data_IF_782853295146
#
_entry.id   IF_782853295146
#
_cell.length_a   1.000
_cell.length_b   1.000
_cell.length_c   1.000
_cell.angle_alpha   90.00
_cell.angle_beta   90.00
_cell.angle_gamma   90.00
#
_symmetry.space_group_name_H-M   'P 1'
#
loop_
_entity.id
_entity.type
_entity.pdbx_description
1 polymer ?
#
# COMPACT_ATOMS: atom_id res chain seq x y z
N UNK A 1 -5.85 1.96 -12.82
CA UNK A 1 -6.16 1.95 -11.18
C UNK A 1 -6.36 2.78 -11.07
N UNK A 2 -7.63 3.20 -9.75
CA UNK A 2 -7.77 3.76 -8.47
C UNK A 2 -6.74 3.46 -7.37
N UNK A 3 -6.34 4.42 -7.28
CA UNK A 3 -5.90 4.25 -5.97
C UNK A 3 -6.36 5.15 -4.24
N UNK A 4 -6.37 4.60 -3.53
CA UNK A 4 -6.37 5.14 -2.10
C UNK A 4 -5.03 5.29 -1.29
N UNK A 5 -4.84 6.42 -0.78
CA UNK A 5 -3.54 6.52 0.60
C UNK A 5 -4.07 6.63 1.79
N UNK A 6 -3.79 5.61 2.37
CA UNK A 6 -4.09 5.31 3.96
C UNK A 6 -2.77 6.26 4.54
N UNK A 7 -2.97 7.28 5.04
CA UNK A 7 -1.63 7.64 5.90
C UNK A 7 -0.49 8.77 4.65
N UNK A 8 -1.01 9.82 5.40
CA UNK A 8 -0.15 11.21 4.54
C UNK A 8 0.67 11.44 5.25
N UNK A 9 1.75 10.57 6.03
CA UNK A 9 3.26 10.94 6.63
C UNK A 9 3.99 11.09 5.52
N UNK A 10 5.23 11.19 5.73
CA UNK A 10 6.49 11.40 4.53
C UNK A 10 6.15 10.38 3.44
N UNK A 11 6.42 9.28 3.79
CA UNK A 11 6.25 7.75 2.60
C UNK A 11 4.94 8.09 1.91
N UNK A 12 4.00 8.25 2.72
CA UNK A 12 2.37 8.18 1.88
C UNK A 12 2.19 9.86 1.06
N UNK A 13 2.95 10.76 1.53
CA UNK A 13 3.30 11.80 0.71
C UNK A 13 3.83 11.76 -0.57
N UNK A 14 5.23 10.77 -0.78
CA UNK A 14 6.16 10.76 -1.53
C UNK A 14 4.83 9.80 -2.89
N UNK A 15 4.35 8.68 -1.92
CA UNK A 15 3.83 8.05 -3.40
C UNK A 15 3.07 8.69 -3.72
N UNK A 16 1.88 9.20 -3.27
CA UNK A 16 0.94 10.78 -3.74
C UNK A 16 1.44 11.32 -4.38
N UNK A 17 2.41 11.96 -4.25
CA UNK A 17 3.12 12.91 -5.35
C UNK A 17 3.53 12.42 -6.53
N UNK A 18 4.07 10.98 -6.62
CA UNK A 18 4.72 9.89 -7.68
C UNK A 18 3.61 9.48 -8.62
N UNK A 19 2.36 9.71 -7.88
CA UNK A 19 1.19 9.02 -8.58
C UNK A 19 0.26 9.91 -9.26
N UNK A 20 0.37 11.26 -8.47
CA UNK A 20 -0.53 12.45 -9.29
C UNK A 20 0.65 13.04 -10.48
N UNK A 21 1.97 12.91 -10.27
CA UNK A 21 2.49 13.06 -11.27
C UNK A 21 2.31 11.95 -12.36
N UNK A 22 2.07 11.32 -12.42
CA UNK A 22 2.07 10.02 -13.36
C UNK A 22 3.06 8.96 -13.75
N UNK A 23 4.04 9.34 -12.66
CA UNK A 23 5.20 8.28 -12.73
C UNK A 23 5.44 6.91 -12.17
N UNK A 24 3.83 6.90 -12.20
CA UNK A 24 3.47 5.20 -11.82
C UNK A 24 2.21 4.99 -12.62
N UNK A 25 2.70 4.79 -14.17
CA UNK A 25 1.79 4.32 -15.43
C UNK A 25 0.45 3.33 -14.85
N UNK A 26 -0.65 4.16 -15.15
CA UNK A 26 -2.17 3.38 -15.17
C UNK A 26 -2.12 3.24 -14.12
N UNK A 27 -1.86 3.82 -12.78
CA UNK A 27 -2.18 4.54 -11.37
C UNK A 27 -3.07 5.94 -11.30
N UNK A 28 -4.30 5.90 -11.01
CA UNK A 28 -4.88 7.19 -10.78
C UNK A 28 -5.30 7.12 -9.02
N UNK A 29 -4.81 8.82 -8.03
CA UNK A 29 -4.91 9.01 -6.65
C UNK A 29 -5.96 9.35 -7.04
N UNK A 30 -7.45 8.70 -6.26
CA UNK A 30 -8.30 8.87 -6.29
C UNK A 30 -8.98 9.86 -4.62
N UNK A 31 -8.20 8.98 -3.28
CA UNK A 31 -8.39 9.29 -2.11
C UNK A 31 -7.07 9.42 -1.50
N UNK A 32 -6.53 10.41 -0.14
CA UNK A 32 -6.03 10.56 0.52
C UNK A 32 -6.76 10.72 1.88
N UNK A 33 -5.76 10.23 2.96
CA UNK A 33 -6.45 10.32 4.30
C UNK A 33 -5.43 11.22 5.46
N UNK A 34 -5.65 12.68 6.28
CA UNK A 34 -5.13 12.91 7.37
C UNK A 34 -3.84 13.51 6.36
N UNK A 35 -3.85 14.58 5.53
CA UNK A 35 -3.20 15.16 4.79
C UNK A 35 -3.32 16.21 5.54
N UNK A 36 -1.64 16.85 6.01
CA UNK A 36 -2.00 18.20 6.53
C UNK A 36 -1.55 19.14 5.57
N UNK A 37 -1.29 20.56 5.41
CA UNK A 37 -1.20 21.64 4.80
C UNK A 37 -0.06 21.88 4.04
N UNK A 38 0.98 21.49 4.81
CA UNK A 38 2.11 21.23 4.32
C UNK A 38 2.33 19.95 3.12
N UNK A 39 1.64 19.20 3.27
CA UNK A 39 1.93 17.38 2.75
C UNK A 39 0.87 17.70 1.31
N UNK A 40 -0.15 18.93 1.38
CA UNK A 40 -1.38 18.69 0.51
C UNK A 40 -0.60 19.93 -0.64
N UNK A 41 0.11 20.90 -0.05
CA UNK A 41 1.20 22.19 -0.80
C UNK A 41 1.78 21.26 -1.81
N UNK A 42 2.57 19.98 -1.71
CA UNK A 42 3.35 19.36 -2.36
C UNK A 42 2.97 18.70 -3.43
N UNK A 43 1.79 18.48 -3.46
CA UNK A 43 1.03 17.34 -4.39
C UNK A 43 -0.76 18.49 -5.42
N UNK A 44 -0.85 19.48 -4.49
CA UNK A 44 -2.25 19.74 -5.07
C UNK A 44 -1.85 20.27 -6.38
N UNK A 45 -1.18 20.65 -6.85
CA UNK A 45 -0.83 21.30 -8.34
C UNK A 45 -0.53 19.62 -9.46
N UNK A 46 -0.91 18.58 -8.47
CA UNK A 46 -0.43 17.60 -9.68
C UNK A 46 -1.89 16.49 -9.99
N UNK A 47 -3.07 16.83 -8.90
CA UNK A 47 -3.94 16.11 -8.27
C UNK A 47 -5.56 16.60 -9.16
N UNK A 48 -6.04 15.93 -9.39
CA UNK A 48 -7.50 16.71 -9.82
C UNK A 48 -8.23 16.90 -8.80
N UNK A 49 -8.67 18.02 -9.16
CA UNK A 49 -10.25 18.35 -8.54
C UNK A 49 -11.11 17.48 -7.75
N UNK A 50 -11.15 15.60 -8.84
CA UNK A 50 -12.24 15.39 -7.90
C UNK A 50 -11.36 14.55 -6.53
N UNK A 51 -10.09 14.55 -6.49
CA UNK A 51 -9.45 14.13 -5.69
C UNK A 51 -9.66 13.85 -4.12
N UNK A 52 -10.62 12.78 -3.43
CA UNK A 52 -11.12 12.93 -1.95
C UNK A 52 -10.08 13.15 -0.90
N UNK A 53 -11.02 13.93 0.50
CA UNK A 53 -9.67 14.37 1.25
C UNK A 53 -10.56 13.71 2.38
N UNK A 54 -10.30 12.75 3.10
CA UNK A 54 -10.55 12.07 4.43
C UNK A 54 -10.01 12.41 5.77
N UNK A 55 -9.97 12.05 6.65
CA UNK A 55 -9.98 12.36 8.23
C UNK A 55 -8.82 10.95 8.28
N UNK A 56 -9.47 9.62 8.15
CA UNK A 56 -9.28 8.61 8.73
C UNK A 56 -9.58 7.51 7.81
N UNK A 57 -8.51 6.46 7.86
CA UNK A 57 -9.26 5.51 7.25
C UNK A 57 -10.31 5.20 7.28
N UNK A 58 -11.10 5.07 8.45
CA UNK A 58 -12.34 4.73 8.53
C UNK A 58 -13.87 5.20 7.96
N UNK A 59 -12.95 6.81 7.83
CA UNK A 59 -13.97 7.73 6.58
C UNK A 59 -13.82 7.14 5.17
N UNK A 60 -12.57 6.82 4.92
CA UNK A 60 -12.44 6.06 3.77
C UNK A 60 -13.29 5.07 3.09
N UNK A 61 -13.21 4.14 4.57
CA UNK A 61 -14.06 2.95 4.05
C UNK A 61 -15.50 3.24 4.07
N UNK A 62 -16.03 3.97 4.87
CA UNK A 62 -16.73 4.23 4.66
C UNK A 62 -17.71 4.90 3.62
N UNK A 63 -16.99 6.36 2.85
CA UNK A 63 -17.11 6.48 1.21
C UNK A 63 -17.24 5.38 0.39
N UNK A 64 -16.34 4.46 0.69
CA UNK A 64 -15.98 2.98 -0.26
C UNK A 64 -17.51 2.06 -0.46
N UNK A 65 -17.97 1.92 0.69
CA UNK A 65 -19.39 1.19 1.45
C UNK A 65 -20.74 2.25 0.74
N UNK A 66 -20.55 3.12 0.86
CA UNK A 66 -21.97 4.27 0.80
C UNK A 66 -21.70 4.33 -0.86
N UNK A 67 -20.84 4.01 -1.66
CA UNK A 67 -20.43 3.80 -3.15
C UNK A 67 -20.41 5.71 -3.48
N UNK A 68 -19.79 6.37 -2.84
CA UNK A 68 -19.34 7.99 -3.37
C UNK A 68 -17.75 7.65 -3.56
N UNK A 69 -16.90 6.74 -3.21
CA UNK A 69 -15.62 6.57 -3.72
C UNK A 69 -15.83 5.12 -3.96
N UNK A 70 -14.90 4.78 -5.45
CA UNK A 70 -14.89 3.87 -6.39
C UNK A 70 -13.11 3.93 -6.25
N UNK A 71 -12.56 2.76 -5.44
CA UNK A 71 -10.73 2.11 -5.55
C UNK A 71 -10.68 1.28 -5.61
N UNK A 72 -9.73 0.91 -6.52
CA UNK A 72 -9.52 -0.62 -7.09
C UNK A 72 -8.33 -1.06 -6.15
N UNK A 73 -7.71 -0.48 -5.37
CA UNK A 73 -6.55 -0.83 -4.29
C UNK A 73 -5.69 0.43 -3.42
N UNK A 74 -5.79 0.17 -2.09
CA UNK A 74 -5.41 1.26 -1.18
C UNK A 74 -3.47 0.98 -0.63
N UNK A 75 -3.47 1.90 -0.63
CA UNK A 75 -1.37 1.98 -0.02
C UNK A 75 -1.98 2.45 1.19
N UNK A 76 -1.40 1.48 2.20
CA UNK A 76 -1.32 1.82 3.81
C UNK A 76 -0.12 2.29 4.13
N UNK A 77 -0.17 3.46 4.56
CA UNK A 77 1.55 4.05 5.07
C UNK A 77 1.14 4.71 6.34
N UNK A 78 0.45 4.08 7.57
CA UNK A 78 0.12 4.84 8.89
C UNK A 78 1.00 3.91 9.82
N UNK A 79 1.31 3.97 11.31
CA UNK A 79 2.07 3.32 12.15
C UNK A 79 1.77 2.24 12.18
N UNK A 80 2.56 1.43 12.19
CA UNK A 80 2.42 -0.02 12.29
C UNK A 80 1.55 -0.81 12.87
N UNK A 81 0.87 -0.44 13.91
CA UNK A 81 -0.14 -0.99 15.00
C UNK A 81 -1.68 -0.91 14.53
N UNK A 82 -1.89 0.31 12.92
CA UNK A 82 -3.06 0.11 12.87
C UNK A 82 -2.98 -0.76 11.34
N UNK A 83 -1.61 -1.81 10.88
CA UNK A 83 -1.92 -2.08 9.58
C UNK A 83 -2.59 -3.19 9.36
N UNK A 84 -2.72 -3.75 10.33
CA UNK A 84 -3.80 -5.53 10.65
C UNK A 84 -5.13 -4.87 10.68
N UNK A 85 -5.78 -3.89 11.30
CA UNK A 85 -7.01 -3.78 11.13
C UNK A 85 -7.18 -2.80 9.44
N UNK A 86 -6.25 -1.77 9.16
CA UNK A 86 -6.93 -1.19 8.31
C UNK A 86 -6.35 -2.62 6.70
N UNK A 87 -5.64 -3.58 6.94
CA UNK A 87 -5.76 -4.03 5.48
C UNK A 87 -6.89 -5.43 5.58
N UNK A 88 -7.31 -5.50 6.79
CA UNK A 88 -8.42 -6.48 6.85
C UNK A 88 -9.93 -5.73 6.34
N UNK A 89 -9.77 -4.63 6.99
CA UNK A 89 -11.23 -4.29 6.63
C UNK A 89 -10.89 -3.76 4.53
N UNK A 90 -10.02 -3.30 4.16
CA UNK A 90 -9.49 -3.63 2.80
C UNK A 90 -10.46 -5.07 2.40
N UNK A 91 -10.04 -6.04 2.57
CA UNK A 91 -9.76 -7.42 2.30
C UNK A 91 -11.57 -7.83 2.34
N UNK A 92 -12.42 -7.10 3.47
CA UNK A 92 -13.59 -7.14 3.42
C UNK A 92 -14.36 -6.80 2.47
N UNK A 93 -13.88 -5.36 1.80
CA UNK A 93 -14.34 -4.55 0.45
C UNK A 93 -14.00 -5.53 -0.43
N UNK A 94 -12.86 -6.58 -0.75
CA UNK A 94 -12.58 -6.80 -1.83
C UNK A 94 -11.43 -6.26 -2.55
N UNK A 95 -10.88 -4.86 -1.85
CA UNK A 95 -9.89 -4.23 -2.26
C UNK A 95 -8.23 -4.43 -2.24
N UNK A 96 -7.57 -4.21 -3.26
CA UNK A 96 -6.11 -4.91 -3.08
C UNK A 96 -5.81 -4.20 -2.25
N UNK A 97 -4.64 -4.40 -1.44
CA UNK A 97 -3.83 -3.66 -0.93
C UNK A 97 -2.36 -3.93 -0.98
N UNK A 98 -1.77 -2.79 -0.97
CA UNK A 98 0.03 -2.16 -0.55
C UNK A 98 -0.01 -1.99 0.64
N UNK A 99 0.85 -2.68 1.05
CA UNK A 99 0.76 -1.92 3.24
C UNK A 99 2.94 -1.96 3.02
N UNK A 100 2.96 -0.81 3.93
CA UNK A 100 4.19 -0.12 4.23
C UNK A 100 5.00 -1.45 5.06
N UNK A 101 6.44 -1.29 5.26
CA UNK A 101 7.15 -2.54 6.02
C UNK A 101 6.72 -1.83 7.62
N UNK A 102 6.98 -2.43 8.63
CA UNK A 102 6.80 -3.69 8.67
C UNK A 102 5.65 -4.24 8.34
N UNK A 103 5.11 -6.04 8.56
CA UNK A 103 4.05 -6.40 7.98
C UNK A 103 2.85 -6.17 9.63
N UNK A 104 3.70 -5.69 10.65
CA UNK A 104 2.53 -5.26 12.15
C UNK A 104 3.68 -5.52 13.15
N UNK A 105 3.38 -5.48 14.51
CA UNK A 105 4.31 -5.11 15.12
C UNK A 105 4.86 -6.48 15.53
N UNK A 106 3.90 -7.62 15.95
CA UNK A 106 3.89 -9.01 16.30
C UNK A 106 3.75 -10.05 15.23
N UNK A 107 4.36 -11.49 14.85
CA UNK A 107 4.32 -12.14 14.12
C UNK A 107 2.64 -12.67 14.10
N UNK A 108 2.06 -12.24 14.89
CA UNK A 108 0.91 -12.61 14.71
C UNK A 108 -0.21 -12.32 13.99
N UNK A 109 -0.02 -10.88 14.16
CA UNK A 109 -0.45 -9.74 13.18
C UNK A 109 -0.10 -10.27 11.69
N UNK A 110 0.91 -10.19 11.39
CA UNK A 110 1.58 -10.43 10.21
C UNK A 110 0.46 -12.08 9.34
N UNK A 111 0.26 -13.10 10.65
CA UNK A 111 -0.21 -13.96 10.03
C UNK A 111 -1.73 -14.27 9.99
N UNK A 112 -2.44 -12.70 10.51
CA UNK A 112 -3.90 -12.54 10.92
C UNK A 112 -4.13 -11.97 9.65
N UNK A 113 -3.34 -11.12 9.13
CA UNK A 113 -3.51 -10.41 7.83
C UNK A 113 -3.08 -11.34 6.44
N UNK A 114 -2.51 -12.23 6.45
CA UNK A 114 -2.58 -13.30 5.87
C UNK A 114 -3.34 -14.47 5.72
N UNK A 115 -4.21 -14.79 6.75
CA UNK A 115 -5.32 -15.29 6.56
C UNK A 115 -6.80 -14.84 6.18
N UNK A 116 -6.52 -13.08 6.60
CA UNK A 116 -7.65 -12.70 5.98
C UNK A 116 -7.50 -12.65 4.68
N UNK A 117 -6.01 -12.70 3.99
CA UNK A 117 -6.27 -12.14 2.24
C UNK A 117 -6.56 -13.38 1.87
N UNK A 118 -5.84 -14.63 2.20
CA UNK A 118 -6.47 -16.02 1.95
C UNK A 118 -7.76 -16.42 1.65
N UNK A 119 -8.76 -15.94 2.81
CA UNK A 119 -10.18 -16.04 2.91
C UNK A 119 -10.74 -15.17 1.45
N UNK A 120 -10.49 -13.92 1.69
CA UNK A 120 -10.62 -12.76 0.92
C UNK A 120 -10.53 -13.18 -0.82
N UNK A 121 -8.99 -13.73 -1.07
CA UNK A 121 -8.81 -14.23 -2.36
C UNK A 121 -9.84 -15.14 -3.11
N UNK A 122 -10.62 -15.99 -2.16
CA UNK A 122 -11.55 -17.32 -2.63
C UNK A 122 -12.88 -16.58 -3.22
N UNK A 123 -13.43 -15.63 -2.39
CA UNK A 123 -14.39 -14.80 -3.21
C UNK A 123 -13.74 -13.64 -4.15
N UNK A 124 -12.58 -13.42 -4.13
CA UNK A 124 -11.97 -12.04 -5.68
C UNK A 124 -11.09 -12.95 -5.84
N UNK A 125 -10.93 -13.41 -6.87
CA UNK A 125 -9.62 -13.95 -6.88
C UNK A 125 -8.82 -12.58 -7.91
N UNK A 126 -8.83 -11.78 -8.20
CA UNK A 126 -8.18 -10.71 -8.68
C UNK A 126 -7.78 -9.80 -7.00
N UNK A 127 -8.27 -10.37 -6.57
CA UNK A 127 -7.44 -9.55 -5.16
C UNK A 127 -5.72 -9.10 -4.79
N UNK A 128 -4.93 -8.33 -5.17
CA UNK A 128 -3.97 -8.50 -4.47
C UNK A 128 -3.16 -7.70 -3.06
N UNK A 129 -2.17 -8.84 -2.74
CA UNK A 129 -1.58 -8.19 -1.34
C UNK A 129 -0.12 -8.69 -1.40
N UNK A 130 -0.07 -7.01 -1.36
CA UNK A 130 1.78 -7.10 -1.55
C UNK A 130 2.49 -6.04 -0.11
N UNK A 131 4.01 -5.75 0.30
CA UNK A 131 4.34 -5.13 1.17
C UNK A 131 5.27 -4.34 0.56
N UNK A 132 6.00 -3.02 0.67
CA UNK A 132 6.46 -1.77 0.34
C UNK A 132 7.72 -2.78 0.79
N UNK A 133 8.88 -3.48 0.19
CA UNK A 133 10.04 -3.97 0.66
C UNK A 133 10.92 -3.21 -0.65
N UNK A 134 11.01 -2.28 -0.76
CA UNK A 134 11.93 -1.27 -1.40
C UNK A 134 13.31 -2.06 -2.14
N UNK A 135 13.82 -2.25 -0.94
CA UNK A 135 15.27 -2.84 -0.76
C UNK A 135 15.02 -3.89 -2.36
N UNK A 136 14.04 -4.76 -2.14
CA UNK A 136 14.28 -5.74 -3.00
C UNK A 136 14.56 -5.33 -4.49
N UNK A 137 13.76 -4.11 -4.81
CA UNK A 137 14.13 -3.81 -6.37
C UNK A 137 15.49 -3.19 -6.48
N UNK A 138 16.38 -2.92 -5.68
CA UNK A 138 17.16 -2.17 -6.23
C UNK A 138 18.27 -3.02 -7.17
N UNK A 139 18.76 -2.40 -7.98
CA UNK A 139 19.51 -3.21 -8.97
C UNK A 139 20.86 -4.37 -7.93
N UNK A 140 21.53 -3.88 -6.74
CA UNK A 140 22.28 -4.26 -6.12
C UNK A 140 21.75 -5.96 -5.57
N UNK A 141 20.74 -5.41 -4.72
CA UNK A 141 20.18 -6.58 -4.04
C UNK A 141 19.78 -7.76 -5.23
N UNK A 142 19.09 -7.19 -6.41
CA UNK A 142 18.89 -8.26 -6.99
C UNK A 142 20.14 -8.65 -7.74
N UNK A 143 20.73 -8.39 -8.29
CA UNK A 143 22.17 -9.45 -8.75
C UNK A 143 23.01 -9.90 -7.44
N UNK A 144 22.78 -9.53 -6.17
CA UNK A 144 23.17 -10.36 -4.94
C UNK A 144 22.35 -11.21 -4.51
N UNK A 145 21.01 -11.07 -4.94
CA UNK A 145 19.96 -12.74 -4.63
C UNK A 145 20.00 -13.61 -6.03
N UNK A 146 20.39 -13.28 -7.35
CA UNK A 146 20.77 -13.55 -8.45
C UNK A 146 22.11 -15.02 -8.27
N UNK A 147 23.50 -13.88 -7.99
CA UNK A 147 24.74 -15.15 -7.13
C UNK A 147 23.91 -16.09 -6.28
N UNK A 148 23.35 -15.33 -5.40
CA UNK A 148 22.58 -16.60 -4.26
C UNK A 148 22.11 -17.70 -4.73
N UNK A 149 21.18 -17.35 -5.57
CA UNK A 149 20.46 -18.30 -6.13
C UNK A 149 21.18 -19.22 -7.54
N UNK A 150 21.52 -19.05 -8.04
CA UNK A 150 22.61 -19.73 -9.10
C UNK A 150 24.16 -20.20 -8.57
N UNK A 151 24.36 -20.27 -7.31
CA UNK A 151 25.42 -20.41 -6.61
C UNK A 151 26.46 -20.39 -7.05
N UNK A 152 26.85 -18.66 -7.38
CA UNK A 152 27.77 -18.45 -8.41
C UNK A 152 29.44 -18.84 -7.64
N UNK A 153 29.46 -18.55 -6.24
CA UNK A 153 30.70 -18.74 -5.71
C UNK A 153 30.20 -20.15 -4.53
N UNK A 154 29.73 -20.77 -5.25
CA UNK A 154 29.13 -21.84 -4.19
C UNK A 154 27.83 -21.82 -2.52
N UNK A 155 27.56 -22.20 -2.07
CA UNK A 155 26.87 -22.20 -0.75
C UNK A 155 27.02 -21.30 0.10
N UNK A 156 26.57 -20.20 0.85
CA UNK A 156 26.60 -19.47 1.46
C UNK A 156 26.74 -20.20 2.80
N UNK A 157 27.88 -20.15 3.51
CA UNK A 157 28.02 -20.58 5.29
C UNK A 157 27.71 -19.67 6.23
N UNK A 158 28.25 -18.19 5.70
CA UNK A 158 27.68 -17.14 7.07
C UNK A 158 27.43 -15.96 6.41
N UNK A 159 26.57 -15.67 7.18
CA UNK A 159 25.82 -14.21 6.85
C UNK A 159 26.55 -13.03 8.15
#
# INVERSE_FOLDING_TARGET
MKVGIIGMGNMGAKYALMIAKGDVKGMELAAITRVTDERWDMIRQYVSPELMKFNSGDDMYAAIDDNSLSVDAVIIVTPHYSHEELVKKAFERGISVLCDKPAGVYSRQARSMWEAYKSAKKSCPKLQYGFIFHQRTFPVYRKIKEIIDNKTYGNIKRV
#
